data_IF_537529672581
#
_entry.id   IF_537529672581
#
_cell.length_a   1.000
_cell.length_b   1.000
_cell.length_c   1.000
_cell.angle_alpha   90.00
_cell.angle_beta   90.00
_cell.angle_gamma   90.00
#
_symmetry.space_group_name_H-M   'P 1'
#
loop_
_entity.id
_entity.type
_entity.pdbx_description
1 polymer ?
#
# COMPACT_ATOMS: atom_id res chain seq x y z
N UNK A 1 -41.56 -30.17 -4.72
CA UNK A 1 -41.48 -28.55 -4.75
C UNK A 1 -42.13 -27.38 -3.93
N UNK A 2 -42.68 -27.74 -3.14
CA UNK A 2 -43.69 -27.45 -1.99
C UNK A 2 -42.75 -26.23 -0.69
N UNK A 3 -42.09 -26.86 -0.51
CA UNK A 3 -41.26 -26.48 1.12
C UNK A 3 -39.99 -25.64 0.71
N UNK A 4 -39.74 -24.95 -0.60
CA UNK A 4 -38.78 -23.78 -0.43
C UNK A 4 -39.47 -22.42 -0.07
N UNK A 5 -40.53 -22.32 0.25
CA UNK A 5 -41.01 -20.76 0.81
C UNK A 5 -41.06 -21.15 2.63
N UNK A 6 -41.31 -22.29 2.91
CA UNK A 6 -40.81 -22.84 4.23
C UNK A 6 -39.66 -22.56 4.67
N UNK A 7 -38.79 -23.23 3.94
CA UNK A 7 -37.34 -22.89 4.37
C UNK A 7 -36.88 -21.23 4.12
N UNK A 8 -36.90 -20.65 2.59
CA UNK A 8 -36.77 -19.23 3.05
C UNK A 8 -37.62 -18.47 4.27
N UNK A 9 -38.72 -18.97 4.66
CA UNK A 9 -39.10 -18.02 6.06
C UNK A 9 -38.52 -18.07 6.81
N UNK A 10 -37.92 -19.97 6.93
CA UNK A 10 -37.37 -20.07 8.69
C UNK A 10 -35.82 -19.63 8.29
N UNK A 11 -35.17 -19.42 7.29
CA UNK A 11 -34.03 -18.07 7.32
C UNK A 11 -34.07 -17.05 7.38
N UNK A 12 -35.52 -16.81 7.50
CA UNK A 12 -35.53 -14.98 7.37
C UNK A 12 -36.30 -15.06 9.36
N UNK A 13 -36.75 -15.92 9.89
CA UNK A 13 -36.95 -16.09 11.27
C UNK A 13 -35.51 -16.65 12.14
N UNK A 14 -34.89 -16.71 11.41
CA UNK A 14 -33.34 -17.68 12.13
C UNK A 14 -32.63 -16.20 12.21
N UNK A 15 -32.85 -15.14 11.14
CA UNK A 15 -32.03 -14.13 10.79
C UNK A 15 -32.20 -12.65 11.62
N UNK A 16 -33.90 -12.67 12.37
CA UNK A 16 -34.35 -11.75 12.95
C UNK A 16 -33.45 -12.21 14.72
N UNK A 17 -33.09 -14.14 15.03
CA UNK A 17 -32.71 -14.02 16.67
C UNK A 17 -30.83 -14.52 16.15
N UNK A 18 -30.58 -12.99 15.47
CA UNK A 18 -29.07 -12.78 15.53
C UNK A 18 -28.57 -13.01 17.37
N UNK A 19 -27.97 -14.18 17.41
CA UNK A 19 -27.60 -13.81 19.14
C UNK A 19 -26.82 -13.21 19.03
N UNK A 20 -26.76 -11.86 19.50
CA UNK A 20 -25.33 -10.91 19.52
C UNK A 20 -24.22 -11.39 21.06
N UNK A 21 -23.77 -12.36 20.48
CA UNK A 21 -22.32 -13.05 21.27
C UNK A 21 -21.16 -11.86 21.03
N UNK A 22 -21.34 -10.52 21.47
CA UNK A 22 -20.47 -9.95 21.83
C UNK A 22 -21.16 -8.72 22.67
N UNK A 23 -19.91 -8.46 23.62
CA UNK A 23 -20.61 -7.49 24.58
C UNK A 23 -20.69 -6.31 23.95
N UNK A 24 -21.88 -5.44 25.22
CA UNK A 24 -22.56 -4.36 25.09
C UNK A 24 -21.14 -3.32 25.46
N UNK A 25 -21.13 -2.28 24.55
CA UNK A 25 -20.63 -1.26 24.74
C UNK A 25 -20.35 -0.65 23.91
N UNK A 26 -21.20 0.84 23.96
CA UNK A 26 -21.83 2.26 22.61
C UNK A 26 -20.10 2.03 22.65
N UNK A 27 -19.31 1.83 21.80
CA UNK A 27 -18.17 1.94 21.38
C UNK A 27 -18.26 2.94 20.18
N UNK A 28 -17.33 4.61 19.89
CA UNK A 28 -17.64 5.30 19.09
C UNK A 28 -17.63 4.28 18.22
N UNK A 29 -18.31 4.94 16.94
CA UNK A 29 -17.91 4.31 15.32
C UNK A 29 -16.33 4.80 15.15
N UNK A 30 -15.80 3.10 15.27
CA UNK A 30 -14.31 3.25 14.49
C UNK A 30 -14.61 2.69 12.92
N UNK A 31 -14.47 3.87 12.45
CA UNK A 31 -14.72 2.83 11.19
C UNK A 31 -13.41 1.89 10.68
N UNK A 32 -14.06 0.99 10.10
CA UNK A 32 -13.08 -0.47 10.10
C UNK A 32 -12.03 0.48 9.13
N UNK A 33 -10.51 0.19 9.63
CA UNK A 33 -9.27 0.41 8.93
C UNK A 33 -8.98 1.52 8.77
N UNK A 34 -9.95 2.56 9.50
CA UNK A 34 -9.59 4.06 9.88
C UNK A 34 -7.86 4.18 10.29
N UNK A 35 -6.87 3.17 11.05
CA UNK A 35 -6.06 3.54 11.39
C UNK A 35 -4.98 2.25 10.66
N UNK A 36 -5.35 1.65 9.66
CA UNK A 36 -4.60 0.87 8.86
C UNK A 36 -3.84 1.76 7.94
N UNK A 37 -2.11 1.19 8.05
CA UNK A 37 -1.55 2.15 7.86
C UNK A 37 -0.98 2.22 5.59
N UNK A 38 -0.61 3.05 5.83
CA UNK A 38 -0.59 3.75 4.44
C UNK A 38 0.92 3.39 4.05
N UNK A 39 1.02 2.23 3.18
CA UNK A 39 2.58 1.86 2.80
C UNK A 39 3.36 2.24 1.47
N UNK A 40 4.08 3.16 1.36
CA UNK A 40 4.61 3.55 0.10
C UNK A 40 5.88 2.49 -0.16
N UNK A 41 6.11 1.68 -1.14
CA UNK A 41 6.89 0.96 -1.93
C UNK A 41 7.55 2.28 -2.73
N UNK A 42 8.50 2.15 -2.66
CA UNK A 42 9.96 3.52 -3.40
C UNK A 42 10.49 2.27 -4.35
N UNK A 43 10.71 2.14 -5.41
CA UNK A 43 11.27 0.78 -5.97
C UNK A 43 12.11 1.02 -7.18
N UNK A 44 13.53 1.38 -7.01
CA UNK A 44 14.45 1.32 -8.29
C UNK A 44 14.46 0.28 -9.46
N UNK A 45 14.18 0.63 -10.97
CA UNK A 45 13.56 -0.15 -11.72
C UNK A 45 14.69 -0.67 -12.26
N UNK A 46 16.01 -0.29 -11.65
CA UNK A 46 17.48 -1.03 -12.44
C UNK A 46 17.58 -2.18 -11.56
N UNK A 47 16.91 -2.32 -10.40
CA UNK A 47 17.11 -3.74 -9.71
C UNK A 47 15.70 -4.12 -9.39
N UNK A 48 14.64 -3.52 -9.74
CA UNK A 48 13.33 -4.35 -9.63
C UNK A 48 12.91 -5.96 -9.32
N UNK A 49 13.65 -6.64 -10.63
CA UNK A 49 13.51 -8.14 -10.45
C UNK A 49 14.15 -8.37 -9.18
N UNK A 50 15.35 -7.83 -8.61
CA UNK A 50 16.08 -8.50 -7.69
C UNK A 50 15.10 -7.84 -6.36
N UNK A 51 14.45 -7.05 -6.20
CA UNK A 51 13.79 -6.80 -4.92
C UNK A 51 12.17 -7.25 -4.88
N UNK A 52 11.73 -7.98 -6.19
CA UNK A 52 10.63 -8.75 -5.76
C UNK A 52 9.80 -9.36 -4.24
N UNK A 53 11.23 -10.46 -4.08
CA UNK A 53 11.03 -11.38 -3.12
C UNK A 53 10.80 -10.79 -1.55
N UNK A 54 11.40 -9.36 -1.43
CA UNK A 54 12.04 -8.05 -0.29
C UNK A 54 10.44 -7.15 -0.22
N UNK A 55 9.99 -7.00 -1.62
CA UNK A 55 8.69 -5.81 -1.81
C UNK A 55 7.81 -6.87 -1.29
N UNK A 56 7.56 -8.24 -2.10
CA UNK A 56 6.51 -9.08 -1.51
C UNK A 56 6.46 -9.78 -0.21
N UNK A 57 7.54 -9.50 0.73
CA UNK A 57 7.92 -9.56 2.16
C UNK A 57 7.24 -8.86 2.99
N UNK A 58 7.37 -7.75 2.11
CA UNK A 58 7.12 -5.73 2.96
C UNK A 58 5.48 -6.18 2.90
N UNK A 59 4.85 -6.36 1.83
CA UNK A 59 3.14 -6.47 1.73
C UNK A 59 2.59 -8.08 2.61
N UNK A 60 3.02 -8.54 2.68
CA UNK A 60 2.75 -9.91 3.96
C UNK A 60 2.97 -9.67 5.34
N UNK A 61 3.84 -8.53 5.55
CA UNK A 61 4.02 -8.32 7.03
C UNK A 61 3.17 -6.84 7.36
N UNK A 62 2.22 -6.88 6.34
CA UNK A 62 1.61 -5.12 6.66
C UNK A 62 -0.02 -5.75 6.26
N UNK A 63 -0.63 -7.22 7.00
CA UNK A 63 -2.06 -7.66 6.32
C UNK A 63 -3.08 -6.01 6.82
N UNK A 64 -4.11 -5.73 5.80
CA UNK A 64 -4.70 -4.86 5.88
C UNK A 64 -4.21 -3.46 5.57
N UNK A 65 -2.94 -3.29 5.16
CA UNK A 65 -2.27 -2.20 5.00
C UNK A 65 -2.66 -1.35 3.15
N UNK A 66 -2.93 -0.29 3.44
CA UNK A 66 -3.02 0.05 1.94
C UNK A 66 -1.60 0.35 1.76
N UNK A 67 -1.52 0.07 0.18
CA UNK A 67 -0.05 0.26 -0.31
C UNK A 67 0.08 1.06 -1.54
N UNK A 68 0.73 1.71 -1.83
CA UNK A 68 1.35 2.81 -3.01
C UNK A 68 2.89 1.96 -3.65
N UNK A 69 2.78 1.98 -5.01
CA UNK A 69 4.23 1.49 -5.89
C UNK A 69 4.52 2.85 -6.31
N UNK A 70 5.65 3.15 -5.94
CA UNK A 70 6.26 4.48 -7.31
C UNK A 70 7.41 3.63 -7.82
N UNK A 71 7.53 3.39 -8.59
CA UNK A 71 8.86 2.95 -9.84
C UNK A 71 9.89 4.26 -10.16
N UNK A 72 11.13 4.49 -9.88
CA UNK A 72 11.87 5.68 -10.49
C UNK A 72 12.74 4.83 -11.60
N UNK A 73 13.68 5.64 -12.35
CA UNK A 73 14.92 5.14 -12.84
C UNK A 73 15.40 7.01 -13.08
N UNK A 74 16.08 7.66 -14.12
CA UNK A 74 15.91 8.69 -14.78
C UNK A 74 14.48 9.69 -14.04
N UNK A 75 13.52 9.73 -13.92
CA UNK A 75 12.04 9.89 -13.55
C UNK A 75 11.30 8.77 -12.80
N UNK A 76 10.11 9.14 -12.26
CA UNK A 76 9.23 8.34 -11.23
C UNK A 76 7.52 8.50 -12.02
N UNK A 77 6.98 7.27 -11.58
CA UNK A 77 5.46 7.30 -11.93
C UNK A 77 5.16 6.20 -10.86
N UNK A 78 3.68 6.87 -10.69
CA UNK A 78 2.59 6.15 -9.76
C UNK A 78 2.71 4.53 -10.44
N UNK A 79 3.15 3.26 -10.34
CA UNK A 79 2.75 2.36 -10.99
C UNK A 79 1.70 1.65 -10.24
N UNK A 80 1.21 1.81 -9.10
CA UNK A 80 0.23 1.42 -8.32
C UNK A 80 -0.28 2.40 -7.67
N UNK A 81 -1.55 2.66 -7.33
CA UNK A 81 -2.46 4.16 -6.11
C UNK A 81 -2.76 3.46 -5.27
N UNK A 82 -2.38 4.66 -4.38
CA UNK A 82 -2.58 3.63 -2.49
C UNK A 82 -4.16 3.06 -2.52
N UNK A 83 -3.90 1.95 -2.13
CA UNK A 83 -5.06 1.12 -2.38
C UNK A 83 -4.80 -0.05 -1.39
N UNK A 84 -6.43 -0.76 -0.29
CA UNK A 84 -6.05 -1.90 0.27
C UNK A 84 -6.40 -2.82 -0.46
N UNK A 85 -6.33 -2.65 -1.89
CA UNK A 85 -6.64 -4.45 -2.74
C UNK A 85 -4.97 -4.82 -2.91
N UNK A 86 -4.39 -5.30 -1.52
CA UNK A 86 -3.19 -5.96 -2.03
C UNK A 86 -3.27 -7.06 -2.91
N UNK A 87 -3.88 -7.71 -2.88
CA UNK A 87 -4.42 -9.04 -3.63
C UNK A 87 -4.05 -8.46 -5.26
N UNK A 88 -4.20 -7.91 -5.96
CA UNK A 88 -4.48 -7.57 -7.16
C UNK A 88 -3.00 -6.43 -7.79
N UNK A 89 -2.35 -6.11 -6.56
CA UNK A 89 -0.83 -5.33 -6.54
C UNK A 89 0.04 -7.04 -6.66
N UNK A 90 -0.28 -7.99 -6.36
CA UNK A 90 1.03 -9.12 -6.60
C UNK A 90 1.21 -9.34 -7.55
N UNK A 91 0.12 -9.43 -8.90
CA UNK A 91 0.51 -9.74 -10.11
C UNK A 91 1.53 -8.67 -10.45
N UNK A 92 1.46 -7.55 -9.65
CA UNK A 92 1.87 -6.05 -10.22
C UNK A 92 3.87 -6.59 -9.76
N UNK A 93 3.91 -7.00 -8.68
CA UNK A 93 4.80 -6.90 -8.01
C UNK A 93 5.61 -8.27 -8.94
N UNK A 94 4.56 -9.33 -8.79
CA UNK A 94 5.21 -10.39 -9.76
C UNK A 94 5.61 -9.83 -11.27
N UNK A 95 5.20 -9.32 -11.87
CA UNK A 95 5.54 -8.91 -13.21
C UNK A 95 6.57 -8.25 -13.03
N UNK A 96 7.18 -7.67 -12.50
CA UNK A 96 8.39 -6.21 -11.83
C UNK A 96 9.58 -7.31 -12.62
N UNK A 97 10.37 -6.71 -13.63
CA UNK A 97 11.65 -6.86 -14.29
C UNK A 97 13.03 -5.55 -14.17
N UNK A 98 14.29 -5.83 -14.57
CA UNK A 98 14.99 -4.79 -14.26
C UNK A 98 14.76 -4.13 -15.91
N UNK A 99 14.18 -2.47 -15.93
CA UNK A 99 14.39 -1.97 -16.64
C UNK A 99 14.65 -0.80 -17.59
N UNK A 100 15.69 0.02 -16.18
CA UNK A 100 16.52 0.67 -16.33
C UNK A 100 18.11 0.39 -16.57
N UNK A 101 18.48 1.28 -16.96
CA UNK A 101 20.39 1.23 -16.60
C UNK A 101 21.19 1.52 -15.30
N UNK A 102 21.25 0.81 -14.80
CA UNK A 102 21.69 1.31 -13.08
C UNK A 102 22.49 3.01 -13.20
N UNK A 103 23.41 3.30 -14.20
CA UNK A 103 24.20 3.80 -14.13
C UNK A 103 23.40 5.36 -14.57
N UNK A 104 22.22 5.11 -15.08
CA UNK A 104 21.21 6.78 -14.86
C UNK A 104 20.51 6.60 -13.82
N UNK A 105 20.12 5.53 -12.75
CA UNK A 105 19.26 6.32 -11.89
C UNK A 105 19.74 7.13 -11.06
N UNK A 106 18.68 7.51 -10.48
CA UNK A 106 18.51 9.11 -9.34
C UNK A 106 17.52 8.97 -8.64
N UNK A 107 18.17 8.74 -7.67
CA UNK A 107 17.17 8.40 -6.61
C UNK A 107 16.01 9.15 -5.70
N UNK A 108 16.34 10.64 -6.01
CA UNK A 108 15.78 11.67 -5.80
C UNK A 108 14.61 11.89 -7.07
N UNK A 109 14.71 10.90 -8.00
CA UNK A 109 13.47 10.95 -8.78
C UNK A 109 12.27 11.13 -8.87
N UNK A 110 11.86 9.68 -7.41
CA UNK A 110 11.04 10.06 -6.85
C UNK A 110 10.13 10.89 -6.14
N UNK A 111 11.26 11.87 -5.33
CA UNK A 111 10.89 12.85 -4.36
C UNK A 111 9.46 13.53 -4.74
N UNK A 112 9.34 14.43 -5.89
CA UNK A 112 8.20 15.10 -5.74
C UNK A 112 6.57 14.34 -6.07
N UNK A 113 7.18 12.53 -6.57
CA UNK A 113 5.56 11.86 -6.43
C UNK A 113 5.57 11.67 -4.75
N UNK A 114 6.15 10.84 -4.24
CA UNK A 114 6.32 10.79 -3.05
C UNK A 114 5.27 11.84 -2.11
N UNK A 115 6.39 12.86 -1.86
CA UNK A 115 5.78 14.38 -1.34
C UNK A 115 4.16 14.32 -1.95
N UNK A 116 3.30 14.15 -3.12
CA UNK A 116 2.08 14.64 -3.23
C UNK A 116 1.46 13.35 -2.90
N UNK A 117 1.97 12.28 -2.87
CA UNK A 117 1.28 10.90 -2.33
C UNK A 117 1.24 10.91 -0.75
N UNK A 118 2.32 11.41 -0.15
CA UNK A 118 2.22 11.50 1.51
C UNK A 118 0.66 12.69 1.83
N UNK A 119 1.15 13.44 0.89
CA UNK A 119 0.34 14.94 0.87
C UNK A 119 -1.17 14.25 1.13
N UNK A 120 -1.73 13.22 -0.33
CA UNK A 120 -3.00 12.78 -0.34
C UNK A 120 -3.40 11.57 0.67
N UNK A 121 -2.20 10.69 1.34
CA UNK A 121 -2.66 9.71 2.57
C UNK A 121 -3.04 11.20 3.81
N UNK A 122 -1.88 11.88 4.19
CA UNK A 122 -2.70 12.58 5.33
C UNK A 122 -4.07 13.17 5.31
N UNK A 123 -4.31 13.39 4.80
CA UNK A 123 -5.59 14.35 4.09
C UNK A 123 -6.82 12.61 4.15
N UNK A 124 -6.39 12.12 3.23
CA UNK A 124 -7.03 11.12 3.50
C UNK A 124 -7.20 10.15 4.46
N UNK A 125 -6.56 10.00 5.04
CA UNK A 125 -6.27 8.71 6.11
C UNK A 125 -5.80 9.84 7.33
N UNK A 126 -5.88 10.18 7.83
CA UNK A 126 -5.39 11.70 8.94
C UNK A 126 -5.00 10.47 9.98
N UNK A 127 -5.50 9.46 10.33
CA UNK A 127 -4.94 8.59 11.57
C UNK A 127 -4.10 7.61 11.39
N UNK A 128 -4.10 7.00 10.00
CA UNK A 128 -3.24 6.37 9.85
C UNK A 128 -1.73 6.42 10.07
N UNK A 129 -0.86 5.75 10.03
CA UNK A 129 0.95 5.88 10.26
C UNK A 129 1.27 5.75 8.22
N UNK A 130 2.22 6.72 8.38
CA UNK A 130 2.39 6.40 6.37
C UNK A 130 4.04 6.21 6.80
N UNK A 131 4.26 4.69 6.50
CA UNK A 131 5.45 3.95 6.45
C UNK A 131 5.85 3.81 4.67
N UNK A 132 7.30 4.43 4.92
CA UNK A 132 7.65 4.46 3.09
C UNK A 132 8.87 3.75 3.64
N UNK A 133 9.21 2.39 2.32
CA UNK A 133 9.96 1.31 2.51
C UNK A 133 10.96 1.56 0.95
N UNK A 134 12.30 1.48 0.80
CA UNK A 134 12.76 1.87 -0.44
C UNK A 134 13.88 0.92 -0.88
N UNK A 135 13.61 0.44 -1.97
CA UNK A 135 14.10 -0.65 -2.53
C UNK A 135 15.20 -0.56 -3.44
N UNK A 136 16.07 -0.05 -3.80
CA UNK A 136 17.03 0.30 -4.57
C UNK A 136 18.84 0.16 -3.56
N UNK A 137 19.45 0.33 -4.78
CA UNK A 137 21.05 0.53 -4.06
C UNK A 137 21.45 1.69 -3.41
N UNK A 138 20.78 2.85 -3.52
CA UNK A 138 21.08 3.89 -3.68
C UNK A 138 21.84 4.57 -4.78
N UNK A 139 21.95 4.30 -6.30
CA UNK A 139 22.73 4.18 -7.35
C UNK A 139 23.73 4.53 -6.87
N UNK A 140 25.13 3.94 -6.35
CA UNK A 140 26.56 4.03 -6.18
C UNK A 140 27.07 4.08 -7.44
N UNK A 141 26.90 3.64 -8.82
CA UNK A 141 27.65 3.76 -9.78
C UNK A 141 26.77 4.82 -10.71
N UNK A 142 25.76 5.34 -10.26
CA UNK A 142 25.31 6.60 -11.38
C UNK A 142 26.30 7.56 -11.43
N UNK A 143 26.14 7.74 -12.93
CA UNK A 143 26.73 8.89 -13.05
C UNK A 143 25.66 10.19 -13.09
N UNK A 144 24.97 10.26 -12.82
CA UNK A 144 23.39 11.14 -12.62
C UNK A 144 23.58 12.44 -11.51
N UNK A 145 23.27 13.45 -11.26
CA UNK A 145 23.55 14.03 -9.84
C UNK A 145 22.36 13.88 -8.84
N UNK A 146 22.71 13.01 -7.78
CA UNK A 146 21.31 12.33 -6.86
C UNK A 146 21.12 13.34 -6.28
N UNK A 147 18.92 13.07 -6.11
CA UNK A 147 18.66 14.53 -5.42
C UNK A 147 18.34 14.04 -4.02
N UNK A 148 18.33 14.75 -2.97
CA UNK A 148 17.63 14.32 -1.77
C UNK A 148 15.80 14.33 -1.77
N UNK A 149 15.60 13.11 -0.84
CA UNK A 149 14.04 12.95 -0.35
C UNK A 149 13.92 14.28 0.54
N UNK A 150 12.70 15.15 0.07
CA UNK A 150 12.39 16.06 0.65
C UNK A 150 10.57 15.76 0.70
N UNK A 151 10.34 15.30 2.33
CA UNK A 151 9.58 14.78 3.09
C UNK A 151 8.87 15.64 3.70
N UNK A 152 7.40 15.89 4.03
CA UNK A 152 6.89 16.72 4.59
C UNK A 152 7.26 16.28 5.98
N UNK A 153 7.00 17.69 6.84
CA UNK A 153 7.34 17.73 8.37
C UNK A 153 5.87 16.18 9.22
N UNK A 154 6.27 15.16 9.99
CA UNK A 154 5.33 14.59 10.52
C UNK A 154 4.69 13.54 9.51
N UNK A 155 4.89 13.57 8.01
CA UNK A 155 4.41 12.92 7.01
C UNK A 155 4.68 11.32 7.01
N UNK A 156 5.98 10.68 7.38
CA UNK A 156 6.38 9.44 7.87
C UNK A 156 6.42 8.88 9.63
N UNK A 157 6.09 7.76 9.54
CA UNK A 157 6.36 7.47 10.94
C UNK A 157 7.68 6.33 10.64
N UNK A 158 8.11 6.30 12.11
CA UNK A 158 9.57 5.80 11.93
C UNK A 158 9.83 5.42 13.36
#
# INVERSE_FOLDING_TARGET
RRYLPLIAAALLLVAVLRPAIGDTAPGLTTIAGEREPSVFLIVDRSVAGTAQADIAAVVERHPGARFALIGFDDRASLDWPLSADAWTLQPIIAAMAPQADETTANAGAANTVLRYQLISAVQQFPKAQNLVYYFGSGAPNSTVPQREFQVPDDAVDG
#
